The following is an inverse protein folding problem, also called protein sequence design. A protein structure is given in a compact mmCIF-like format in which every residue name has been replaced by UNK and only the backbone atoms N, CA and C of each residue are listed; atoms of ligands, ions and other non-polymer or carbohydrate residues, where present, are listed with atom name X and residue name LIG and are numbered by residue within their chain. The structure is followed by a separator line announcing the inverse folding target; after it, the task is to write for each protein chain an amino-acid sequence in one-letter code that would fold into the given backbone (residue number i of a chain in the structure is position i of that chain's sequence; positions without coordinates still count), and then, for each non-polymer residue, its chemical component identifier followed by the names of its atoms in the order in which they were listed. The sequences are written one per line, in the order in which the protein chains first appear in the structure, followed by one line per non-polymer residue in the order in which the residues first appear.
data_IF_143238316862
#
_entry.id   IF_143238316862
#
_cell.length_a   1.000
_cell.length_b   1.000
_cell.length_c   1.000
_cell.angle_alpha   90.00
_cell.angle_beta   90.00
_cell.angle_gamma   90.00
#
_symmetry.space_group_name_H-M   'P 1'
#
loop_
_entity.id
_entity.type
_entity.pdbx_description
1 polymer ?
#
# COMPACT_ATOMS: atom_id res chain seq x y z
N UNK A 1 35.97 -1.10 6.07
CA UNK A 1 34.60 -0.10 6.64
C UNK A 1 33.51 -0.47 5.52
N UNK A 2 32.62 -1.19 5.91
CA UNK A 2 31.18 -1.78 4.46
C UNK A 2 30.52 -0.62 4.19
N UNK A 3 30.20 -0.01 3.04
CA UNK A 3 28.95 0.91 2.62
C UNK A 3 28.05 0.74 3.89
N UNK A 4 26.51 1.90 4.31
CA UNK A 4 26.03 2.24 4.90
C UNK A 4 24.73 1.79 3.49
N UNK A 5 25.32 1.77 2.80
CA UNK A 5 23.84 1.69 1.25
C UNK A 5 23.86 0.51 0.92
N UNK A 6 24.73 -1.12 1.56
CA UNK A 6 23.97 -2.55 0.90
C UNK A 6 23.76 -2.87 2.54
N UNK A 7 23.96 -2.14 3.65
CA UNK A 7 22.91 -2.48 4.83
C UNK A 7 21.31 -2.04 4.93
N UNK A 8 21.34 -1.42 4.50
CA UNK A 8 20.04 -0.65 4.58
C UNK A 8 18.93 -1.73 3.45
N UNK A 9 19.72 -2.43 2.06
CA UNK A 9 19.18 -2.84 1.19
C UNK A 9 18.67 -4.22 1.17
N UNK A 10 19.45 -4.85 2.29
CA UNK A 10 19.48 -6.52 2.75
C UNK A 10 18.42 -6.02 3.77
N UNK A 11 18.54 -5.29 4.58
CA UNK A 11 17.11 -5.24 6.07
C UNK A 11 16.17 -4.97 5.26
N UNK A 12 15.87 -4.27 4.28
CA UNK A 12 14.16 -4.18 3.65
C UNK A 12 13.76 -5.46 2.67
N UNK A 13 14.65 -6.36 1.98
CA UNK A 13 14.87 -7.20 1.57
C UNK A 13 13.27 -8.54 2.08
N UNK A 14 14.06 -8.45 3.36
CA UNK A 14 13.79 -9.57 4.58
C UNK A 14 12.39 -9.20 5.35
N UNK A 15 12.01 -8.37 5.40
CA UNK A 15 10.69 -7.35 5.81
C UNK A 15 9.59 -7.33 4.45
N UNK A 16 10.29 -7.26 3.33
CA UNK A 16 9.20 -7.35 2.03
C UNK A 16 9.14 -8.92 2.28
N UNK A 17 9.71 -10.12 2.38
CA UNK A 17 9.49 -11.26 2.04
C UNK A 17 8.30 -12.36 2.79
N UNK A 18 8.25 -11.52 3.99
CA UNK A 18 7.51 -11.95 4.88
C UNK A 18 6.03 -11.20 5.38
N UNK A 19 6.21 -9.76 4.53
CA UNK A 19 5.07 -9.27 4.58
C UNK A 19 4.16 -9.23 3.22
N UNK A 20 4.74 -9.53 2.03
CA UNK A 20 4.45 -9.34 0.85
C UNK A 20 4.10 -10.83 0.25
N UNK A 21 2.56 -10.75 -0.17
CA UNK A 21 1.89 -12.01 -1.15
C UNK A 21 2.61 -12.12 -2.39
N UNK A 22 2.91 -13.28 -2.84
CA UNK A 22 3.64 -13.68 -4.57
C UNK A 22 2.55 -13.03 -5.57
N UNK A 23 1.15 -12.72 -5.17
CA UNK A 23 0.26 -12.15 -5.64
C UNK A 23 -0.17 -10.44 -5.87
N UNK A 24 1.06 -9.59 -4.91
CA UNK A 24 0.96 -8.16 -4.91
C UNK A 24 2.26 -8.12 -5.89
N UNK A 25 2.46 -7.79 -7.16
CA UNK A 25 3.73 -7.14 -7.96
C UNK A 25 3.69 -5.49 -8.02
N UNK A 26 2.90 -4.28 -7.27
CA UNK A 26 2.94 -3.19 -7.10
C UNK A 26 3.92 -2.32 -6.54
N UNK A 27 4.63 -1.55 -6.76
CA UNK A 27 5.54 -1.08 -5.67
C UNK A 27 6.43 -1.88 -5.08
N UNK A 28 6.94 -2.69 -5.81
CA UNK A 28 7.92 -3.93 -5.26
C UNK A 28 8.93 -4.10 -6.20
N UNK A 29 10.47 -3.49 -5.57
CA UNK A 29 11.43 -4.00 -6.43
C UNK A 29 11.15 -5.16 -7.32
N UNK A 30 11.57 -5.46 -8.61
CA UNK A 30 11.70 -6.64 -9.11
C UNK A 30 10.93 -7.19 -10.40
N UNK A 31 9.69 -6.71 -9.38
CA UNK A 31 8.56 -7.29 -10.08
C UNK A 31 7.96 -5.92 -11.22
N UNK A 32 7.23 -6.84 -12.27
CA UNK A 32 6.81 -5.85 -13.40
C UNK A 32 5.12 -5.98 -13.90
N UNK A 33 4.50 -5.20 -13.87
CA UNK A 33 3.00 -5.26 -14.24
C UNK A 33 2.35 -6.09 -15.35
N UNK A 34 3.44 -6.79 -16.10
CA UNK A 34 3.78 -8.32 -17.36
C UNK A 34 2.97 -9.08 -16.54
N UNK A 35 3.29 -9.04 -15.14
CA UNK A 35 3.27 -11.02 -14.33
C UNK A 35 1.52 -11.04 -13.98
N UNK A 36 0.98 -9.71 -13.90
CA UNK A 36 -0.14 -9.61 -13.53
C UNK A 36 -1.11 -9.83 -15.02
N UNK A 37 -0.69 -9.32 -16.06
CA UNK A 37 -1.14 -9.85 -17.45
C UNK A 37 -1.57 -10.75 -17.58
N UNK A 38 0.01 -11.75 -17.66
CA UNK A 38 0.09 -13.34 -17.56
C UNK A 38 -0.82 -13.70 -17.08
N UNK A 39 -0.57 -13.71 -15.67
CA UNK A 39 -1.85 -14.11 -14.36
C UNK A 39 -3.19 -14.20 -15.25
N UNK A 40 -3.86 -12.69 -15.35
CA UNK A 40 -5.28 -12.54 -15.45
C UNK A 40 -5.55 -13.26 -16.97
N UNK A 41 -4.78 -13.09 -17.98
CA UNK A 41 -5.00 -13.97 -19.14
C UNK A 41 -5.45 -15.57 -18.81
N UNK A 42 -4.35 -15.72 -17.92
CA UNK A 42 -4.33 -17.65 -17.80
C UNK A 42 -5.50 -17.81 -16.78
N UNK A 43 -5.75 -17.09 -15.80
CA UNK A 43 -7.36 -17.26 -15.43
C UNK A 43 -8.16 -17.07 -16.10
N UNK A 44 -8.51 -16.09 -17.00
CA UNK A 44 -9.63 -16.62 -17.96
C UNK A 44 -9.72 -17.59 -18.72
N UNK A 45 -8.34 -18.11 -19.58
CA UNK A 45 -8.27 -19.27 -20.22
C UNK A 45 -8.90 -20.34 -19.27
N UNK A 46 -8.44 -20.78 -18.29
CA UNK A 46 -9.05 -21.46 -16.66
C UNK A 46 -10.24 -21.60 -17.23
N UNK A 47 -10.92 -20.31 -16.75
CA UNK A 47 -12.71 -19.62 -16.31
C UNK A 47 -13.23 -20.64 -18.05
N UNK A 48 -12.63 -20.18 -18.63
CA UNK A 48 -13.58 -20.76 -19.94
C UNK A 48 -13.08 -22.25 -20.12
N UNK A 49 -12.47 -23.01 -19.88
CA UNK A 49 -11.90 -24.64 -19.78
C UNK A 49 -13.32 -25.50 -19.01
N UNK A 50 -13.43 -24.70 -17.60
CA UNK A 50 -14.09 -25.10 -16.43
C UNK A 50 -15.82 -24.44 -16.88
N UNK A 51 -16.36 -25.25 -17.83
CA UNK A 51 -18.06 -25.27 -17.68
C UNK A 51 -18.93 -25.53 -16.79
N UNK A 52 -18.57 -26.24 -15.62
CA UNK A 52 -19.49 -26.50 -14.25
C UNK A 52 -19.09 -25.51 -13.24
N UNK A 53 -19.19 -25.08 -13.79
CA UNK A 53 -19.22 -23.26 -12.60
C UNK A 53 -19.22 -22.15 -13.27
N UNK A 54 -20.04 -21.08 -12.69
CA UNK A 54 -20.37 -20.07 -12.76
C UNK A 54 -18.97 -19.21 -12.20
N UNK A 55 -18.37 -18.30 -13.21
CA UNK A 55 -17.08 -17.53 -13.07
C UNK A 55 -17.48 -15.97 -12.87
N UNK A 56 -16.89 -15.19 -12.11
CA UNK A 56 -16.75 -13.94 -12.18
C UNK A 56 -15.49 -13.34 -12.17
N UNK A 57 -15.35 -12.29 -13.08
CA UNK A 57 -14.20 -11.41 -12.57
C UNK A 57 -14.78 -10.05 -12.08
N UNK A 58 -13.72 -9.74 -10.86
CA UNK A 58 -14.51 -8.01 -10.24
C UNK A 58 -12.92 -7.44 -10.27
N UNK A 59 -12.56 -6.28 -10.93
CA UNK A 59 -11.78 -5.21 -11.15
C UNK A 59 -12.57 -3.79 -10.06
N UNK A 60 -11.39 -3.79 -9.43
CA UNK A 60 -11.75 -3.21 -8.26
C UNK A 60 -10.61 -1.92 -8.86
N UNK A 61 -10.81 -0.37 -8.56
CA UNK A 61 -10.12 0.59 -8.63
C UNK A 61 -10.43 1.58 -7.55
N UNK A 62 -9.73 2.04 -6.93
CA UNK A 62 -9.69 2.40 -5.88
C UNK A 62 -9.97 4.42 -5.81
N UNK A 63 -11.16 5.17 -6.17
CA UNK A 63 -11.26 6.34 -6.32
C UNK A 63 -10.67 7.15 -5.61
N UNK A 64 -9.56 8.07 -6.39
CA UNK A 64 -8.78 8.69 -6.19
C UNK A 64 -7.62 8.14 -4.58
N UNK A 65 -7.90 7.35 -4.49
CA UNK A 65 -7.24 6.50 -3.63
C UNK A 65 -6.62 7.07 -2.14
N UNK A 66 -5.95 7.61 -3.16
CA UNK A 66 -4.16 8.82 -2.14
C UNK A 66 -4.88 10.02 -1.54
N UNK A 67 -6.25 10.42 -1.67
CA UNK A 67 -6.79 11.94 -1.07
C UNK A 67 -7.75 11.77 -0.29
N UNK A 68 -8.87 10.33 0.02
CA UNK A 68 -9.85 9.77 0.68
C UNK A 68 -9.26 9.18 1.64
N UNK A 69 -7.99 8.53 1.81
CA UNK A 69 -7.70 8.08 2.96
C UNK A 69 -7.75 8.57 4.27
N UNK A 70 -7.83 8.16 5.43
CA UNK A 70 -8.17 8.69 6.34
C UNK A 70 -6.90 8.51 7.72
N UNK A 71 -6.60 9.50 8.52
CA UNK A 71 -5.24 9.77 8.85
C UNK A 71 -4.88 8.47 10.03
N UNK A 72 -6.30 7.99 10.45
CA UNK A 72 -6.19 7.15 11.72
C UNK A 72 -5.97 5.56 11.88
N UNK A 73 -6.61 5.57 10.11
CA UNK A 73 -6.54 4.22 9.42
C UNK A 73 -4.87 4.23 9.14
N UNK A 74 -4.38 5.02 8.58
CA UNK A 74 -3.25 4.74 8.14
C UNK A 74 -1.98 4.14 9.62
N UNK A 75 -2.66 4.89 10.81
CA UNK A 75 -1.72 4.84 11.48
C UNK A 75 -2.59 3.56 12.72
N UNK A 76 -3.58 2.80 12.14
CA UNK A 76 -3.98 1.58 13.55
C UNK A 76 -3.55 0.72 12.66
N UNK A 77 -3.54 0.65 11.18
CA UNK A 77 -3.71 -0.55 10.22
C UNK A 77 -2.14 -1.39 10.51
N UNK A 78 -1.09 -0.47 10.14
CA UNK A 78 0.30 -1.19 10.60
C UNK A 78 0.12 -2.06 11.91
N UNK A 79 -0.30 -1.67 13.10
CA UNK A 79 -0.27 -2.17 14.29
C UNK A 79 -1.19 -3.82 14.32
N UNK A 80 -1.91 -3.67 13.19
CA UNK A 80 -2.89 -5.15 13.10
C UNK A 80 -2.47 -6.20 12.27
N UNK A 81 -1.43 -5.41 11.54
CA UNK A 81 -0.30 -6.37 10.76
C UNK A 81 0.76 -6.70 11.62
N UNK A 82 1.09 -6.74 12.87
CA UNK A 82 2.43 -6.60 13.96
C UNK A 82 3.87 -6.09 13.23
N UNK A 83 3.55 -4.66 12.83
CA UNK A 83 4.62 -3.31 12.86
C UNK A 83 4.36 -2.47 13.90
N UNK A 84 5.71 -2.29 14.78
CA UNK A 84 5.38 -1.87 16.31
C UNK A 84 6.92 -1.06 16.16
N UNK A 85 7.18 -0.16 17.27
CA UNK A 85 8.16 0.10 17.32
C UNK A 85 8.26 1.51 16.17
N UNK A 86 10.24 1.81 16.08
CA UNK A 86 10.49 2.76 15.18
C UNK A 86 9.06 2.88 13.86
N UNK A 87 9.46 2.39 13.40
CA UNK A 87 8.55 2.09 12.30
C UNK A 87 7.40 2.94 12.37
N UNK A 88 6.33 2.60 13.36
CA UNK A 88 4.86 2.56 13.54
C UNK A 88 4.98 4.26 14.29
N UNK A 89 6.35 4.82 15.15
CA UNK A 89 6.54 6.16 15.68
C UNK A 89 6.42 7.23 13.90
N UNK A 90 7.57 6.71 13.47
CA UNK A 90 7.67 7.41 12.10
C UNK A 90 6.39 7.79 10.81
N UNK A 91 5.41 6.71 11.15
CA UNK A 91 4.19 6.60 10.73
C UNK A 91 3.22 7.95 11.40
N UNK A 92 3.45 7.77 12.46
CA UNK A 92 2.42 8.62 13.63
C UNK A 92 2.92 9.93 13.33
N UNK A 93 4.60 10.05 13.17
CA UNK A 93 5.32 11.03 13.55
C UNK A 93 4.91 12.18 11.67
N UNK A 94 4.32 11.37 10.87
CA UNK A 94 3.66 12.26 9.13
C UNK A 94 2.44 12.21 9.60
N UNK A 95 1.34 11.33 9.87
CA UNK A 95 -0.12 11.01 9.76
C UNK A 95 -0.63 11.68 11.07
N UNK A 96 -0.06 11.55 12.10
CA UNK A 96 -1.07 12.00 13.00
C UNK A 96 -1.61 13.67 13.15
N UNK A 97 -0.70 14.94 13.47
CA UNK A 97 -1.39 15.79 12.88
C UNK A 97 -0.76 16.55 11.78
N UNK A 98 -0.85 16.46 10.47
CA UNK A 98 -0.26 16.82 9.30
C UNK A 98 -0.96 18.41 9.26
N UNK A 99 -0.35 19.32 8.94
CA UNK A 99 -0.56 20.47 8.83
C UNK A 99 -0.44 21.10 7.27
N UNK A 100 -1.22 21.90 6.81
CA UNK A 100 -1.17 22.40 5.00
C UNK A 100 -1.53 24.05 5.67
N UNK A 101 -0.61 24.58 4.49
CA UNK A 101 -0.77 26.31 4.63
C UNK A 101 -1.31 26.28 3.10
N UNK A 102 -1.72 27.54 2.70
CA UNK A 102 -1.73 28.17 1.52
C UNK A 102 -0.88 29.23 1.29
N UNK A 103 -0.35 28.89 -0.06
CA UNK A 103 0.42 30.23 -0.32
C UNK A 103 -0.39 31.33 -1.60
N UNK A 104 -0.69 32.88 -1.68
CA UNK A 104 -1.53 33.26 -2.29
C UNK A 104 -0.51 34.54 -2.76
N UNK A 105 -0.62 34.35 -4.13
CA UNK A 105 0.80 35.89 -4.10
C UNK A 105 1.88 35.90 -3.64
N UNK A 106 2.07 34.87 -2.84
CA UNK A 106 3.82 34.68 -2.51
C UNK A 106 3.40 34.79 -0.79
N UNK A 107 2.84 35.26 -0.22
CA UNK A 107 1.63 35.33 1.41
C UNK A 107 1.56 34.06 1.71
N UNK A 108 1.80 33.48 3.25
CA UNK A 108 1.80 32.32 3.50
C UNK A 108 0.19 32.69 4.32
N UNK A 109 -0.75 31.69 4.03
CA UNK A 109 -1.96 32.00 4.74
C UNK A 109 -1.93 31.24 6.13
N UNK A 110 -3.01 31.18 7.01
CA UNK A 110 -2.79 30.22 8.29
C UNK A 110 -3.17 29.15 7.95
N UNK A 111 -2.15 28.33 8.67
CA UNK A 111 -2.21 26.80 8.89
C UNK A 111 -3.62 26.12 8.91
N UNK A 112 -3.75 24.95 8.43
CA UNK A 112 -4.94 23.88 8.85
C UNK A 112 -4.25 22.99 8.84
N UNK A 113 -5.15 22.18 9.59
CA UNK A 113 -5.57 20.73 10.19
C UNK A 113 -5.94 19.96 8.81
N UNK A 114 -4.63 18.88 7.91
CA UNK A 114 -5.35 17.76 7.26
C UNK A 114 -6.12 16.74 7.75
N UNK A 115 -7.61 16.80 7.30
CA UNK A 115 -7.97 15.20 7.65
C UNK A 115 -8.07 14.14 6.98
N UNK A 116 -7.51 13.85 6.02
CA UNK A 116 -7.35 13.38 4.63
C UNK A 116 -6.46 13.34 3.93
N UNK A 117 -6.38 12.61 3.12
CA UNK A 117 -5.24 12.72 1.98
C UNK A 117 -3.62 12.77 2.55
N UNK A 118 -3.16 12.47 1.57
CA UNK A 118 -1.54 12.21 1.72
C UNK A 118 -0.48 13.45 0.68
N UNK A 119 0.84 13.85 1.70
CA UNK A 119 1.45 14.90 0.38
C UNK A 119 1.57 13.76 -1.26
N UNK A 120 1.85 14.94 -2.21
CA UNK A 120 1.76 14.30 -3.43
C UNK A 120 3.51 14.30 -3.35
N UNK A 121 4.33 12.66 -3.74
CA UNK A 121 5.16 12.23 -3.85
C UNK A 121 5.41 11.68 -2.23
N UNK A 122 4.95 11.72 -1.53
CA UNK A 122 5.17 10.98 0.06
C UNK A 122 5.82 9.52 -0.25
N UNK A 123 7.09 9.31 0.28
CA UNK A 123 8.29 8.20 -0.19
C UNK A 123 7.68 6.82 0.19
N UNK A 124 6.93 7.29 1.97
CA UNK A 124 5.98 5.97 2.72
C UNK A 124 4.78 5.61 1.54
N UNK A 125 4.25 5.97 1.50
CA UNK A 125 2.63 5.26 1.09
C UNK A 125 2.92 4.20 -0.29
N UNK A 126 3.50 4.33 -1.20
CA UNK A 126 3.75 2.94 -1.76
C UNK A 126 3.70 1.78 -0.44
N UNK A 127 4.53 1.89 0.08
CA UNK A 127 4.34 0.75 1.35
C UNK A 127 3.45 0.88 1.95
N UNK A 128 3.19 1.67 2.43
CA UNK A 128 1.31 1.42 2.92
C UNK A 128 0.24 1.31 2.10
N UNK A 129 0.21 1.50 1.15
CA UNK A 129 -0.51 0.91 -0.06
C UNK A 129 -0.47 -0.69 -0.13
N UNK A 130 1.08 -1.21 -0.09
CA UNK A 130 0.96 -2.78 -0.03
C UNK A 130 0.48 -3.40 1.44
N UNK A 131 1.07 -3.06 2.04
CA UNK A 131 0.11 -3.30 3.32
C UNK A 131 -1.64 -3.45 3.57
N UNK A 132 -2.17 -2.29 3.11
CA UNK A 132 -3.68 -1.97 2.77
C UNK A 132 -3.88 -3.45 1.88
N UNK A 133 -3.53 -3.48 0.76
CA UNK A 133 -3.93 -4.47 0.34
C UNK A 133 -3.22 -5.51 0.52
N UNK A 134 -2.80 -6.17 1.92
CA UNK A 134 -2.06 -7.38 2.17
C UNK A 134 -3.79 -7.12 3.29
N UNK A 135 -3.83 -6.52 3.80
CA UNK A 135 -4.98 -6.56 4.67
C UNK A 135 -6.52 -6.85 4.27
N UNK A 136 -6.77 -6.39 2.83
CA UNK A 136 -7.87 -6.33 1.73
C UNK A 136 -7.65 -8.05 1.27
N UNK A 137 -6.61 -8.44 0.77
CA UNK A 137 -5.95 -9.58 0.34
C UNK A 137 -6.37 -10.90 0.98
N UNK A 138 -5.97 -10.67 2.60
CA UNK A 138 -6.55 -12.02 3.84
C UNK A 138 -7.64 -11.54 4.04
N UNK A 139 -8.45 -10.60 4.04
CA UNK A 139 -9.56 -10.38 4.54
C UNK A 139 -10.34 -11.50 3.59
N UNK A 140 -10.44 -11.20 1.95
CA UNK A 140 -11.02 -12.28 0.89
C UNK A 140 -10.57 -13.67 1.27
N UNK A 141 -9.41 -14.14 1.42
CA UNK A 141 -9.02 -15.40 1.70
C UNK A 141 -9.64 -15.98 2.94
N UNK A 142 -10.02 -15.24 3.82
CA UNK A 142 -10.29 -15.68 5.26
C UNK A 142 -11.81 -16.34 5.21
N UNK A 143 -12.83 -15.75 3.67
CA UNK A 143 -13.91 -16.29 3.79
C UNK A 143 -13.96 -17.38 3.30
N UNK A 144 -12.95 -18.12 2.49
CA UNK A 144 -13.28 -19.31 2.23
C UNK A 144 -13.31 -20.44 3.51
N UNK A 145 -13.74 -19.92 5.02
CA UNK A 145 -13.94 -20.67 5.76
C UNK A 145 -15.35 -21.30 6.19
#
# INVERSE_FOLDING_TARGET
MQNPVQNTSKSNSAIHQKIIHQDQVGFIPGTQSWYNIGKSINVIHLMNKIKNKNHMIISIDPEKGFDKIQHPFLINMPTNVGIEGSYLDIIKAIYERPTANIILNGQKLKAFLLRTGTRQGCPLLPLLLNIVMKVLATAIRQEEK
#
